data_IF_357365235135
#
_entry.id   IF_357365235135
#
_cell.length_a   1.000
_cell.length_b   1.000
_cell.length_c   1.000
_cell.angle_alpha   90.00
_cell.angle_beta   90.00
_cell.angle_gamma   90.00
#
_symmetry.space_group_name_H-M   'P 1'
#
loop_
_entity.id
_entity.type
_entity.pdbx_description
1 polymer ?
#
# COMPACT_ATOMS: atom_id res chain seq x y z
N UNK A 1 -5.38 13.03 -15.24
CA UNK A 1 -5.61 12.13 -14.55
C UNK A 1 -6.82 11.25 -15.10
N UNK A 2 -8.13 11.56 -15.65
CA UNK A 2 -9.35 10.69 -16.00
C UNK A 2 -8.79 9.58 -17.02
N UNK A 3 -7.63 9.54 -17.53
CA UNK A 3 -7.47 8.52 -18.60
C UNK A 3 -6.37 7.17 -18.24
N UNK A 4 -6.02 7.54 -16.71
CA UNK A 4 -5.34 6.18 -15.67
C UNK A 4 -6.16 5.55 -14.83
N UNK A 5 -7.43 6.37 -14.71
CA UNK A 5 -7.81 5.59 -13.58
C UNK A 5 -8.85 4.49 -14.33
N UNK A 6 -9.42 4.86 -15.27
CA UNK A 6 -10.18 3.39 -15.72
C UNK A 6 -9.58 2.46 -15.91
N UNK A 7 -8.20 2.25 -16.72
CA UNK A 7 -7.61 1.41 -16.93
C UNK A 7 -7.27 0.23 -15.62
N UNK A 8 -6.74 1.51 -14.52
CA UNK A 8 -6.51 0.66 -12.81
C UNK A 8 -7.83 0.04 -12.03
N UNK A 9 -8.64 0.36 -12.89
CA UNK A 9 -10.39 0.31 -12.11
C UNK A 9 -10.78 -1.24 -12.34
N UNK A 10 -10.15 -1.17 -13.38
CA UNK A 10 -11.01 -2.28 -14.69
C UNK A 10 -9.86 -3.22 -13.88
N UNK A 11 -8.33 -3.19 -13.93
CA UNK A 11 -7.98 -4.41 -13.67
C UNK A 11 -8.61 -4.48 -12.00
N UNK A 12 -8.62 -4.05 -11.28
CA UNK A 12 -8.63 -4.05 -9.42
C UNK A 12 -10.44 -4.97 -9.53
N UNK A 13 -11.27 -4.40 -10.35
CA UNK A 13 -12.29 -5.21 -10.86
C UNK A 13 -12.38 -6.55 -11.01
N UNK A 14 -11.27 -6.89 -12.40
CA UNK A 14 -10.98 -8.42 -12.81
C UNK A 14 -10.70 -9.31 -11.33
N UNK A 15 -9.64 -8.23 -10.56
CA UNK A 15 -8.75 -9.04 -9.33
C UNK A 15 -9.82 -9.37 -8.16
N UNK A 16 -10.90 -8.54 -7.71
CA UNK A 16 -12.20 -9.12 -7.46
C UNK A 16 -12.90 -10.00 -7.72
N UNK A 17 -13.31 -9.77 -8.60
CA UNK A 17 -14.06 -10.74 -9.49
C UNK A 17 -13.46 -12.32 -9.78
N UNK A 18 -12.01 -12.46 -10.02
CA UNK A 18 -11.26 -13.47 -9.80
C UNK A 18 -11.21 -14.11 -8.23
N UNK A 19 -11.07 -12.90 -7.59
CA UNK A 19 -11.07 -13.37 -5.79
C UNK A 19 -12.51 -13.85 -5.05
N UNK A 20 -13.33 -13.39 -5.49
CA UNK A 20 -14.85 -13.87 -5.43
C UNK A 20 -15.03 -15.17 -5.85
N UNK A 21 -15.11 -15.79 -7.14
CA UNK A 21 -15.18 -16.68 -7.96
C UNK A 21 -14.05 -17.85 -7.37
N UNK A 22 -13.07 -17.71 -6.75
CA UNK A 22 -12.21 -18.43 -6.10
C UNK A 22 -13.15 -18.53 -4.72
N UNK A 23 -13.10 -17.82 -4.03
CA UNK A 23 -13.94 -18.77 -2.55
C UNK A 23 -14.98 -18.63 -2.70
N UNK A 24 -15.57 -18.52 -3.71
CA UNK A 24 -17.56 -19.42 -4.14
C UNK A 24 -16.69 -21.30 -4.40
N UNK A 25 -16.19 -20.96 -5.82
CA UNK A 25 -15.97 -22.35 -6.09
C UNK A 25 -14.80 -22.92 -5.04
N UNK A 26 -14.30 -22.32 -4.36
CA UNK A 26 -13.50 -23.28 -3.44
C UNK A 26 -14.19 -24.29 -2.31
N UNK A 27 -15.23 -23.12 -1.66
CA UNK A 27 -16.62 -23.05 -1.27
C UNK A 27 -17.10 -24.97 -1.84
N UNK A 28 -17.51 -24.70 -3.02
CA UNK A 28 -18.22 -25.74 -3.35
C UNK A 28 -17.49 -27.37 -3.50
N UNK A 29 -15.89 -27.06 -3.31
CA UNK A 29 -14.90 -28.23 -3.43
C UNK A 29 -15.08 -28.33 -5.13
N UNK A 30 -15.00 -27.19 -6.33
CA UNK A 30 -15.30 -27.00 -7.48
C UNK A 30 -13.44 -27.46 -7.55
N UNK A 31 -13.33 -28.48 -8.29
CA UNK A 31 -11.97 -28.76 -9.04
C UNK A 31 -11.63 -26.57 -9.88
N UNK A 32 -10.25 -26.38 -9.55
CA UNK A 32 -10.07 -25.31 -10.53
C UNK A 32 -8.64 -25.18 -10.99
N UNK A 33 -8.62 -24.51 -11.89
CA UNK A 33 -6.87 -24.06 -12.32
C UNK A 33 -7.03 -22.53 -12.69
N UNK A 34 -5.90 -21.74 -12.17
CA UNK A 34 -5.71 -20.25 -12.59
C UNK A 34 -6.15 -19.89 -13.53
N UNK A 35 -5.58 -20.78 -14.91
CA UNK A 35 -6.04 -20.34 -16.33
C UNK A 35 -7.76 -20.07 -16.34
N UNK A 36 -8.66 -21.08 -15.88
CA UNK A 36 -9.85 -21.38 -16.05
C UNK A 36 -10.66 -20.59 -15.36
N UNK A 37 -9.95 -20.13 -13.82
CA UNK A 37 -10.67 -19.02 -13.32
C UNK A 37 -10.49 -17.97 -13.56
N UNK A 38 -8.97 -17.52 -14.56
CA UNK A 38 -9.01 -16.13 -15.13
C UNK A 38 -9.97 -15.89 -16.06
N UNK A 39 -10.24 -17.10 -16.58
CA UNK A 39 -10.78 -17.37 -18.30
C UNK A 39 -12.46 -16.98 -17.77
N UNK A 40 -12.85 -17.38 -16.67
CA UNK A 40 -14.56 -17.80 -16.32
C UNK A 40 -14.28 -15.98 -15.72
N UNK A 41 -13.36 -15.47 -15.00
CA UNK A 41 -13.87 -13.95 -14.36
C UNK A 41 -13.95 -12.96 -15.34
N UNK A 42 -13.12 -13.18 -17.14
CA UNK A 42 -13.04 -11.84 -18.06
C UNK A 42 -15.33 -12.60 -18.94
N UNK A 43 -15.02 -13.51 -18.22
CA UNK A 43 -16.46 -13.61 -18.89
C UNK A 43 -17.69 -12.64 -17.74
N UNK A 44 -17.39 -13.11 -17.00
CA UNK A 44 -18.39 -12.44 -15.89
C UNK A 44 -18.05 -10.98 -15.65
N UNK A 45 -16.89 -10.29 -15.98
CA UNK A 45 -16.79 -8.82 -16.26
C UNK A 45 -17.66 -8.45 -16.76
N UNK A 46 -18.06 -8.97 -17.82
CA UNK A 46 -19.18 -8.27 -18.98
C UNK A 46 -20.39 -7.97 -18.39
N UNK A 47 -21.08 -8.59 -17.43
CA UNK A 47 -21.97 -8.78 -15.88
C UNK A 47 -21.96 -7.36 -15.22
N UNK A 48 -20.88 -7.10 -15.14
CA UNK A 48 -20.43 -5.44 -14.36
C UNK A 48 -20.52 -4.00 -15.32
N UNK A 49 -20.94 -4.55 -16.16
CA UNK A 49 -20.56 -3.43 -18.02
C UNK A 49 -22.33 -3.02 -17.97
N UNK A 50 -23.37 -4.02 -18.13
CA UNK A 50 -24.61 -3.89 -18.42
C UNK A 50 -25.33 -2.23 -18.42
N UNK A 51 -25.91 -1.61 -18.81
CA UNK A 51 -26.56 -0.39 -18.37
C UNK A 51 -26.82 0.01 -17.11
N UNK A 52 -27.79 -0.96 -16.53
CA UNK A 52 -28.29 -0.76 -15.06
C UNK A 52 -26.90 -0.71 -14.19
N UNK A 53 -25.72 -1.41 -14.55
CA UNK A 53 -24.52 -1.48 -13.63
C UNK A 53 -23.30 -1.14 -14.37
N UNK A 54 -23.64 0.11 -14.44
CA UNK A 54 -22.57 1.77 -15.49
C UNK A 54 -22.22 2.24 -14.33
N UNK A 55 -23.07 2.31 -13.24
CA UNK A 55 -23.05 3.18 -12.00
C UNK A 55 -21.80 2.58 -11.17
N UNK A 56 -21.26 1.45 -11.21
CA UNK A 56 -19.59 0.82 -10.54
C UNK A 56 -18.85 1.16 -11.29
N UNK A 57 -18.82 1.57 -12.32
CA UNK A 57 -17.71 2.79 -12.85
C UNK A 57 -17.25 3.84 -12.13
N UNK A 58 -18.09 4.18 -11.99
CA UNK A 58 -17.99 5.56 -10.33
C UNK A 58 -17.51 5.19 -9.02
N UNK A 59 -18.29 3.90 -8.87
CA UNK A 59 -17.65 3.15 -7.22
C UNK A 59 -16.60 2.76 -7.50
N UNK A 60 -15.71 2.37 -8.32
CA UNK A 60 -14.14 2.13 -8.88
C UNK A 60 -13.29 2.99 -8.13
N UNK A 61 -13.76 4.55 -8.56
CA UNK A 61 -12.86 5.61 -7.95
C UNK A 61 -13.03 5.63 -6.80
N UNK A 62 -14.05 5.28 -6.14
CA UNK A 62 -14.36 5.28 -4.78
C UNK A 62 -13.64 4.26 -3.80
N UNK A 63 -14.04 2.86 -4.42
CA UNK A 63 -13.42 1.83 -4.02
C UNK A 63 -11.64 2.19 -3.83
N UNK A 64 -10.99 2.43 -4.80
CA UNK A 64 -9.86 2.90 -5.11
C UNK A 64 -9.02 3.75 -4.02
N UNK A 65 -9.58 4.83 -4.13
CA UNK A 65 -9.74 6.43 -3.42
C UNK A 65 -9.94 5.32 -1.43
N UNK A 66 -11.00 4.32 -0.86
CA UNK A 66 -11.52 4.01 -0.04
C UNK A 66 -10.12 2.65 0.57
N UNK A 67 -9.10 2.08 -0.87
CA UNK A 67 -8.40 1.33 -0.60
C UNK A 67 -7.01 1.78 -0.80
N UNK A 68 -7.00 2.95 -1.11
CA UNK A 68 -5.39 3.49 -0.28
C UNK A 68 -5.88 3.58 1.19
N UNK A 69 -6.52 3.32 1.52
CA UNK A 69 -6.85 3.12 3.03
C UNK A 69 -6.73 1.12 3.34
N UNK A 70 -7.13 1.02 2.49
CA UNK A 70 -8.06 -0.84 2.86
C UNK A 70 -6.47 -1.59 2.71
N UNK A 71 -6.13 -1.34 1.26
CA UNK A 71 -5.47 -2.48 0.12
C UNK A 71 -4.19 -1.33 -0.31
N UNK A 72 -3.00 -1.57 0.89
CA UNK A 72 -1.56 -0.99 0.19
C UNK A 72 -0.87 -1.96 -0.37
N UNK A 73 -1.19 -2.46 -1.52
CA UNK A 73 -1.41 -3.57 -2.76
C UNK A 73 -0.08 -2.92 -3.39
N UNK A 74 0.83 -3.02 -3.89
CA UNK A 74 2.14 -2.91 -4.31
C UNK A 74 1.93 -2.04 -5.91
N UNK A 75 0.46 -2.22 -6.28
CA UNK A 75 0.17 -1.84 -7.86
C UNK A 75 -0.16 -0.20 -7.77
N UNK A 76 -0.86 -0.15 -6.64
CA UNK A 76 -0.88 1.27 -5.89
C UNK A 76 -0.02 2.18 -5.07
N UNK A 77 0.90 1.82 -5.19
CA UNK A 77 2.10 3.21 -4.58
C UNK A 77 1.06 4.66 -4.85
N UNK A 78 0.08 4.75 -4.73
CA UNK A 78 -1.18 6.03 -4.89
C UNK A 78 -1.31 6.76 -3.37
N UNK A 79 0.08 7.12 -3.04
CA UNK A 79 0.09 7.93 -1.80
C UNK A 79 -1.40 8.80 -1.82
N UNK A 80 -1.98 9.21 -0.85
CA UNK A 80 -2.55 10.10 -0.74
C UNK A 80 -1.35 11.14 -1.60
N UNK A 81 -1.90 12.34 -1.96
CA UNK A 81 -1.74 13.19 -2.51
C UNK A 81 -1.08 14.54 -0.98
N UNK A 82 -0.22 14.53 -1.24
CA UNK A 82 0.73 14.88 0.22
C UNK A 82 -0.31 16.36 0.26
N UNK A 83 -0.58 17.44 -0.43
CA UNK A 83 -1.16 18.33 -0.23
C UNK A 83 -3.09 18.21 -0.09
N UNK A 84 -3.72 16.97 0.07
CA UNK A 84 -5.14 16.56 0.45
C UNK A 84 -4.83 16.39 2.33
N UNK A 85 -3.67 15.72 2.65
CA UNK A 85 -3.99 15.36 3.83
C UNK A 85 -3.46 16.76 4.77
N UNK A 86 -2.05 17.43 4.12
CA UNK A 86 -2.18 18.81 4.63
C UNK A 86 -3.37 19.83 4.47
N UNK A 87 -4.17 19.93 3.37
CA UNK A 87 -5.40 20.50 3.00
C UNK A 87 -6.78 20.13 4.31
N UNK A 88 -6.88 18.59 4.39
CA UNK A 88 -7.45 18.49 5.63
C UNK A 88 -6.99 18.59 6.81
N UNK A 89 -5.52 18.81 7.27
CA UNK A 89 -5.03 18.67 8.56
C UNK A 89 -5.06 20.29 8.94
N UNK A 90 -5.22 21.32 7.89
CA UNK A 90 -5.27 22.51 8.44
C UNK A 90 -6.23 23.41 9.47
N UNK A 91 -7.02 22.37 9.33
CA UNK A 91 -8.16 23.06 10.70
C UNK A 91 -9.15 21.71 10.82
N UNK A 92 -9.60 21.84 12.12
CA UNK A 92 -10.28 20.92 12.75
C UNK A 92 -11.68 20.37 11.82
N UNK A 93 -12.37 21.47 11.57
CA UNK A 93 -13.86 21.26 10.45
C UNK A 93 -13.41 19.96 9.77
N UNK A 94 -11.75 20.63 8.49
CA UNK A 94 -12.03 20.20 7.33
C UNK A 94 -11.32 18.74 7.45
N UNK A 95 -10.65 18.30 8.75
CA UNK A 95 -10.09 17.01 8.98
C UNK A 95 -11.47 16.26 9.33
N UNK A 96 -12.44 16.73 10.16
CA UNK A 96 -13.49 15.94 10.54
C UNK A 96 -14.74 15.38 8.89
N UNK A 97 -14.65 16.34 8.33
CA UNK A 97 -14.97 16.18 6.83
C UNK A 97 -14.38 15.44 5.89
N UNK A 98 -12.99 15.32 6.10
CA UNK A 98 -12.66 14.14 5.56
C UNK A 98 -12.45 12.77 6.23
N UNK A 99 -12.07 12.58 7.44
CA UNK A 99 -12.95 11.60 8.15
C UNK A 99 -14.44 11.24 7.57
N UNK A 100 -15.18 11.96 7.59
CA UNK A 100 -16.65 11.35 7.37
C UNK A 100 -16.91 11.32 5.64
N UNK A 101 -15.76 11.81 4.79
CA UNK A 101 -15.69 11.46 3.79
C UNK A 101 -14.91 10.08 3.56
N UNK A 102 -14.34 10.03 3.82
CA UNK A 102 -12.90 8.12 4.01
C UNK A 102 -14.46 7.23 4.72
N UNK A 103 -14.95 7.39 5.89
CA UNK A 103 -16.16 6.74 5.89
C UNK A 103 -17.03 6.10 4.85
N UNK A 104 -17.72 7.07 4.25
CA UNK A 104 -18.51 7.18 3.67
C UNK A 104 -18.12 6.49 2.49
N UNK A 105 -17.00 6.63 2.27
CA UNK A 105 -15.83 6.05 1.12
C UNK A 105 -15.78 4.45 1.44
N UNK A 106 -15.82 4.25 2.50
CA UNK A 106 -15.59 2.38 2.99
C UNK A 106 -17.02 2.37 3.33
N UNK A 107 -18.05 2.67 3.49
CA UNK A 107 -19.56 2.38 3.55
C UNK A 107 -20.02 1.79 1.86
N UNK A 108 -19.72 2.36 0.73
CA UNK A 108 -19.76 2.31 -0.61
C UNK A 108 -18.83 0.82 -1.04
N UNK A 109 -18.03 1.08 -0.31
CA UNK A 109 -16.92 -0.38 -0.68
C UNK A 109 -17.48 -1.37 -0.03
N UNK A 110 -18.34 -1.10 1.37
CA UNK A 110 -18.75 -2.59 1.81
C UNK A 110 -20.03 -2.85 1.23
N UNK A 111 -20.49 -2.07 0.88
CA UNK A 111 -21.98 -2.30 -0.23
C UNK A 111 -21.81 -3.05 -1.27
N UNK A 112 -20.56 -2.79 -1.81
CA UNK A 112 -20.46 -3.11 -3.44
C UNK A 112 -19.81 -4.56 -3.45
N UNK A 113 -18.76 -4.80 -2.25
CA UNK A 113 -18.08 -6.30 -2.00
C UNK A 113 -19.22 -7.01 -1.58
N UNK A 114 -20.38 -7.06 -0.79
CA UNK A 114 -21.19 -7.15 0.07
C UNK A 114 -22.16 -8.08 -1.49
N UNK A 115 -22.68 -7.00 -1.98
CA UNK A 115 -23.95 -7.41 -3.57
C UNK A 115 -23.41 -7.95 -4.44
N UNK A 116 -21.76 -7.91 -4.53
CA UNK A 116 -20.78 -8.59 -6.10
C UNK A 116 -20.97 -9.99 -5.70
N UNK A 117 -21.06 -10.94 -4.98
CA UNK A 117 -21.32 -12.41 -5.32
C UNK A 117 -23.04 -12.64 -5.51
N UNK A 118 -24.05 -11.91 -5.37
CA UNK A 118 -25.33 -11.95 -6.16
C UNK A 118 -25.12 -11.95 -6.88
N UNK A 119 -24.23 -10.84 -7.47
CA UNK A 119 -24.64 -9.83 -9.20
C UNK A 119 -23.61 -11.36 -10.10
N UNK A 120 -22.77 -11.81 -9.57
CA UNK A 120 -21.59 -12.50 -10.10
C UNK A 120 -21.83 -14.09 -10.48
N UNK A 121 -22.56 -14.54 -8.92
CA UNK A 121 -23.05 -15.90 -8.84
C UNK A 121 -24.77 -16.08 -9.30
N UNK A 122 -25.72 -14.96 -9.22
CA UNK A 122 -27.03 -15.39 -9.63
C UNK A 122 -27.49 -14.33 -10.51
N UNK A 123 -26.51 -13.27 -11.22
CA UNK A 123 -26.70 -11.92 -12.38
C UNK A 123 -27.91 -10.80 -11.06
N UNK A 124 -27.83 -11.28 -9.97
CA UNK A 124 -28.40 -10.41 -9.52
C UNK A 124 -28.34 -9.09 -10.01
N UNK A 125 -29.08 -7.95 -9.23
CA UNK A 125 -28.88 -6.31 -9.27
C UNK A 125 -28.33 -5.62 -7.88
N UNK A 126 -27.34 -4.63 -7.82
CA UNK A 126 -26.99 -4.21 -6.50
C UNK A 126 -27.97 -3.58 -5.64
N UNK A 127 -29.15 -2.97 -6.41
CA UNK A 127 -30.08 -2.64 -5.71
C UNK A 127 -31.19 -3.73 -5.44
N UNK A 128 -30.87 -5.03 -5.60
CA UNK A 128 -31.47 -6.23 -4.80
C UNK A 128 -31.10 -6.45 -3.41
N UNK A 129 -29.60 -6.12 -3.66
CA UNK A 129 -28.71 -6.13 -2.00
C UNK A 129 -29.14 -5.38 -1.23
N UNK A 130 -29.71 -4.18 -1.25
CA UNK A 130 -29.99 -3.20 -0.57
C UNK A 130 -31.63 -3.70 0.37
N UNK A 131 -32.08 -4.15 -0.36
CA UNK A 131 -33.31 -5.07 -0.05
C UNK A 131 -33.98 -6.34 0.36
N UNK A 132 -32.80 -7.25 0.39
CA UNK A 132 -32.45 -8.35 1.45
C UNK A 132 -32.02 -8.06 2.81
N UNK A 133 -32.95 -9.06 3.68
CA UNK A 133 -32.69 -9.05 4.71
C UNK A 133 -31.62 -9.62 5.60
N UNK A 134 -31.02 -8.77 6.35
CA UNK A 134 -30.16 -8.72 6.90
C UNK A 134 -28.68 -7.88 6.59
N UNK A 135 -28.96 -7.26 5.35
CA UNK A 135 -27.62 -6.79 4.15
C UNK A 135 -26.91 -5.80 5.36
N UNK A 136 -28.03 -4.94 6.42
CA UNK A 136 -27.10 -3.81 7.06
C UNK A 136 -26.50 -4.39 8.24
N UNK A 137 -26.69 -6.20 8.82
CA UNK A 137 -26.29 -6.18 9.81
C UNK A 137 -24.93 -7.38 9.09
N UNK A 138 -25.08 -7.49 7.59
CA UNK A 138 -24.09 -8.12 7.27
C UNK A 138 -22.84 -6.86 6.65
N UNK A 139 -22.97 -5.62 6.42
CA UNK A 139 -21.97 -4.65 6.43
C UNK A 139 -21.61 -4.87 7.96
N UNK A 140 -22.23 -4.37 9.11
CA UNK A 140 -21.44 -4.09 10.44
C UNK A 140 -20.55 -5.64 10.59
N UNK A 141 -20.91 -6.85 10.59
CA UNK A 141 -20.13 -7.28 10.14
C UNK A 141 -18.93 -7.64 9.72
N UNK A 142 -18.98 -7.63 8.26
CA UNK A 142 -17.78 -6.86 7.23
C UNK A 142 -16.89 -6.16 7.75
N UNK A 143 -17.25 -4.96 8.17
CA UNK A 143 -16.65 -3.94 8.90
C UNK A 143 -15.83 -4.74 10.25
N UNK A 144 -16.57 -5.49 10.73
CA UNK A 144 -16.38 -6.01 12.31
C UNK A 144 -15.21 -6.69 12.05
N UNK A 145 -15.21 -7.58 10.92
CA UNK A 145 -13.83 -8.55 10.40
C UNK A 145 -12.58 -7.94 10.32
N UNK A 146 -13.01 -7.19 9.22
CA UNK A 146 -11.70 -6.57 8.94
C UNK A 146 -11.10 -5.57 10.01
N UNK A 147 -12.23 -4.59 10.49
CA UNK A 147 -10.63 -4.20 12.09
C UNK A 147 -10.08 -5.08 12.82
N UNK A 148 -11.36 -6.32 12.96
CA UNK A 148 -10.56 -7.63 13.79
C UNK A 148 -9.08 -8.13 12.87
N UNK A 149 -9.17 -8.29 11.72
CA UNK A 149 -7.95 -8.41 10.64
C UNK A 149 -6.75 -7.76 10.61
N UNK A 150 -7.01 -6.02 11.09
CA UNK A 150 -5.90 -5.22 11.08
C UNK A 150 -5.69 -4.91 12.54
N UNK A 151 -6.74 -5.16 13.62
CA UNK A 151 -5.93 -5.12 14.74
C UNK A 151 -5.18 -6.28 15.03
N UNK A 152 -5.30 -7.64 14.59
CA UNK A 152 -4.46 -8.65 14.49
C UNK A 152 -2.93 -8.61 13.95
N UNK A 153 -3.52 -8.08 12.94
CA UNK A 153 -2.30 -7.47 12.25
C UNK A 153 -0.71 -6.92 12.80
N UNK A 154 -1.69 -5.68 13.41
CA UNK A 154 -1.00 -4.62 14.27
C UNK A 154 -0.13 -5.48 15.08
N UNK A 155 -1.31 -6.04 15.79
CA UNK A 155 -0.79 -6.73 17.36
C UNK A 155 0.98 -7.84 17.07
N UNK A 156 0.58 -8.36 15.64
CA UNK A 156 2.11 -9.85 15.23
C UNK A 156 2.82 -8.58 14.61
N UNK A 157 2.60 -7.56 14.36
CA UNK A 157 3.56 -6.30 13.80
C UNK A 157 3.89 -6.21 14.51
N UNK A 158 3.79 -5.32 16.04
CA UNK A 158 4.06 -4.81 17.21
C UNK A 158 5.43 -6.16 17.66
N UNK A 159 4.89 -7.42 18.07
CA UNK A 159 5.65 -8.53 18.37
C UNK A 159 6.54 -8.79 17.57
N UNK A 160 6.53 -8.58 16.59
CA UNK A 160 8.23 -8.80 15.46
C UNK A 160 9.17 -7.34 15.36
N UNK A 161 8.43 -6.08 16.12
CA UNK A 161 9.21 -4.77 15.80
C UNK A 161 9.79 -4.67 17.30
N UNK A 162 9.36 -5.82 18.41
CA UNK A 162 9.34 -5.44 19.52
C UNK A 162 10.89 -7.08 19.70
N UNK A 163 10.41 -7.96 19.53
CA UNK A 163 11.46 -8.97 18.76
C UNK A 163 12.60 -8.39 18.30
N UNK A 164 12.66 -7.97 16.58
CA UNK A 164 13.82 -6.98 16.44
C UNK A 164 14.36 -6.15 17.25
N UNK A 165 13.56 -5.16 18.13
CA UNK A 165 14.74 -4.29 18.86
C UNK A 165 15.50 -4.69 20.05
N UNK A 166 14.30 -5.90 20.56
CA UNK A 166 15.58 -6.90 21.39
C UNK A 166 16.39 -7.27 20.85
N UNK A 167 16.91 -8.36 19.43
CA UNK A 167 17.89 -8.71 18.68
C UNK A 167 19.01 -7.83 18.37
N UNK A 168 18.31 -6.64 18.32
CA UNK A 168 19.35 -5.38 17.96
C UNK A 168 20.60 -5.16 18.96
N UNK A 169 19.35 -5.11 20.36
CA UNK A 169 20.19 -4.54 21.63
C UNK A 169 21.18 -5.39 22.31
N UNK A 170 20.64 -7.17 21.84
CA UNK A 170 21.32 -8.30 22.38
C UNK A 170 22.79 -8.46 21.27
N UNK A 171 22.54 -8.19 20.47
CA UNK A 171 23.44 -8.76 18.72
C UNK A 171 24.51 -7.47 18.56
N UNK A 172 24.10 -6.23 18.45
CA UNK A 172 24.83 -4.88 17.81
C UNK A 172 25.57 -4.67 19.04
N UNK A 173 26.52 -3.34 18.34
CA UNK A 173 26.84 -2.18 19.44
C UNK A 173 26.10 -1.66 19.71
N UNK A 174 26.10 -0.71 20.87
CA UNK A 174 25.08 0.46 21.08
C UNK A 174 25.07 1.50 19.93
N UNK A 175 26.57 1.79 19.62
CA UNK A 175 26.52 2.51 18.38
C UNK A 175 25.67 2.52 17.03
N UNK A 176 25.55 0.81 16.77
CA UNK A 176 25.02 0.01 15.47
C UNK A 176 23.55 -0.01 15.80
N UNK A 177 23.10 -0.56 17.21
CA UNK A 177 21.75 -0.78 17.48
C UNK A 177 20.75 -0.28 17.21
N UNK A 178 20.63 1.42 17.03
CA UNK A 178 20.06 2.30 16.52
C UNK A 178 19.72 2.40 15.29
N UNK A 179 20.81 2.61 14.27
CA UNK A 179 20.68 2.32 13.15
C UNK A 179 20.26 0.76 12.48
N UNK A 180 20.60 -0.21 13.14
CA UNK A 180 20.09 -1.58 13.03
C UNK A 180 18.46 -1.64 12.85
N UNK A 181 18.18 -1.26 14.03
CA UNK A 181 16.71 -1.12 14.15
C UNK A 181 16.31 -0.20 12.83
N UNK A 182 16.51 0.88 13.01
CA UNK A 182 15.80 2.18 11.94
C UNK A 182 15.57 1.40 10.28
N UNK A 183 17.11 0.37 10.00
CA UNK A 183 17.10 -0.20 8.73
C UNK A 183 16.17 -1.05 8.62
N UNK A 184 16.31 -2.30 9.36
CA UNK A 184 15.70 -3.29 9.42
C UNK A 184 14.04 -3.16 9.63
N UNK A 185 13.37 -1.80 10.43
CA UNK A 185 12.40 -1.83 10.77
C UNK A 185 11.51 -1.35 9.21
N UNK A 186 12.34 -0.20 8.85
CA UNK A 186 11.53 -0.15 7.61
C UNK A 186 11.50 -0.88 6.51
N UNK A 187 12.48 -2.09 6.83
CA UNK A 187 12.12 -3.14 5.26
C UNK A 187 11.41 -3.71 5.58
N UNK A 188 11.02 -4.33 7.19
CA UNK A 188 9.86 -4.81 7.71
C UNK A 188 8.32 -4.60 7.31
N UNK A 189 8.61 -3.14 7.62
CA UNK A 189 7.28 -2.01 7.58
C UNK A 189 6.81 -2.05 5.73
N UNK A 190 7.79 -1.87 4.87
CA UNK A 190 7.43 -2.32 3.64
C UNK A 190 7.22 -3.95 3.25
N UNK A 191 7.53 -4.79 3.44
CA UNK A 191 7.43 -6.58 3.84
C UNK A 191 5.88 -5.86 4.31
N UNK A 192 5.65 -5.74 5.19
CA UNK A 192 4.17 -6.20 6.05
C UNK A 192 3.61 -5.50 5.23
N UNK A 193 3.69 -4.46 4.74
CA UNK A 193 2.48 -3.18 3.77
C UNK A 193 2.28 -3.93 2.62
N UNK A 194 3.26 -4.50 2.14
CA UNK A 194 3.02 -5.35 0.93
C UNK A 194 2.09 -6.94 1.27
N UNK A 195 2.50 -7.34 2.02
CA UNK A 195 1.65 -8.37 2.80
C UNK A 195 0.23 -8.21 2.97
N UNK A 196 0.33 -7.49 4.11
CA UNK A 196 -1.50 -7.43 4.49
C UNK A 196 -1.99 -6.41 3.14
N UNK A 197 -1.45 -5.96 2.39
CA UNK A 197 -1.85 -5.54 0.90
C UNK A 197 -2.43 -6.39 0.32
N UNK A 198 -1.88 -7.84 -0.19
CA UNK A 198 -2.26 -8.82 -0.50
C UNK A 198 -3.51 -9.65 0.00
N UNK A 199 -3.12 -9.91 1.84
CA UNK A 199 -4.33 -10.26 2.08
C UNK A 199 -5.34 -10.07 2.63
N UNK A 200 -5.83 -8.58 2.46
CA UNK A 200 -6.65 -7.93 2.44
C UNK A 200 -8.11 -8.16 1.89
N UNK A 201 -7.94 -7.78 0.08
CA UNK A 201 -8.80 -8.06 -0.71
C UNK A 201 -8.94 -9.59 -0.75
N UNK A 202 -8.63 -10.78 -0.46
CA UNK A 202 -8.64 -12.28 0.12
C UNK A 202 -9.60 -12.23 1.14
N UNK A 203 -9.27 -11.30 2.30
CA UNK A 203 -10.08 -11.91 3.40
C UNK A 203 -11.25 -11.16 3.52
N UNK A 204 -11.49 -10.13 2.29
CA UNK A 204 -12.85 -9.46 2.04
C UNK A 204 -13.64 -10.31 1.32
N UNK A 205 -13.13 -11.09 -0.04
CA UNK A 205 -13.86 -11.46 -0.78
C UNK A 205 -14.32 -12.58 0.32
N UNK A 206 -13.90 -13.69 0.92
CA UNK A 206 -14.01 -14.51 1.59
C UNK A 206 -14.75 -14.23 2.76
N UNK A 207 -14.72 -12.71 3.65
CA UNK A 207 -15.88 -13.06 4.12
C UNK A 207 -17.20 -12.51 3.56
N UNK A 208 -17.26 -11.76 2.70
CA UNK A 208 -18.24 -11.12 1.61
C UNK A 208 -19.21 -12.27 1.21
N UNK A 209 -18.20 -13.74 0.23
CA UNK A 209 -19.10 -14.66 -0.11
C UNK A 209 -19.93 -15.41 1.33
N UNK A 210 -19.05 -15.38 2.21
CA UNK A 210 -19.44 -16.70 3.63
C UNK A 210 -21.23 -15.67 3.99
N UNK A 211 -20.73 -14.35 4.37
CA UNK A 211 -21.93 -13.59 4.45
C UNK A 211 -23.13 -13.91 3.06
N UNK A 212 -23.19 -13.89 2.41
CA UNK A 212 -23.85 -14.16 1.11
C UNK A 212 -24.41 -15.06 1.61
N UNK A 213 -23.72 -15.94 1.62
CA UNK A 213 -24.62 -17.95 1.39
C UNK A 213 -25.12 -17.94 3.06
N UNK A 214 -24.70 -17.36 4.65
CA UNK A 214 -25.39 -16.86 5.10
C UNK A 214 -26.60 -16.54 5.04
N UNK A 215 -27.09 -15.01 4.08
CA UNK A 215 -27.92 -15.00 3.98
C UNK A 215 -29.20 -15.46 2.91
N UNK A 216 -28.69 -16.44 2.42
CA UNK A 216 -29.25 -17.72 2.07
C UNK A 216 -29.37 -18.74 2.89
N UNK A 217 -29.26 -18.93 3.76
CA UNK A 217 -29.26 -19.92 4.77
C UNK A 217 -28.57 -20.97 5.03
N UNK A 218 -27.51 -21.21 3.54
CA UNK A 218 -26.51 -21.68 3.65
C UNK A 218 -25.26 -21.98 4.74
N UNK A 219 -25.30 -23.38 5.80
CA UNK A 219 -24.44 -22.84 6.31
C UNK A 219 -23.02 -22.71 5.64
N UNK A 220 -22.16 -21.45 6.18
CA UNK A 220 -21.01 -21.68 5.76
C UNK A 220 -19.88 -21.96 6.17
N UNK A 221 -20.03 -23.28 7.37
CA UNK A 221 -19.25 -24.03 8.47
C UNK A 221 -19.36 -25.46 7.79
N UNK A 222 -20.15 -25.93 6.25
CA UNK A 222 -19.90 -26.92 5.63
C UNK A 222 -18.73 -26.73 4.92
N UNK A 223 -17.53 -27.04 5.54
CA UNK A 223 -16.01 -27.22 5.05
C UNK A 223 -15.91 -28.32 3.89
N UNK A 224 -15.39 -27.70 3.08
CA UNK A 224 -15.42 -29.06 2.19
C UNK A 224 -14.25 -30.06 2.57
N UNK A 225 -14.94 -31.60 2.24
CA UNK A 225 -14.02 -32.39 3.28
C UNK A 225 -12.84 -32.35 2.57
N UNK A 226 -11.93 -32.35 3.57
CA UNK A 226 -10.17 -31.97 4.15
C UNK A 226 -9.49 -32.25 2.38
N UNK A 227 -8.95 -31.56 2.07
CA UNK A 227 -8.37 -31.79 0.55
C UNK A 227 -7.74 -33.46 0.18
N UNK A 228 -8.21 -34.30 -0.07
CA UNK A 228 -7.88 -35.76 -0.01
C UNK A 228 -6.57 -35.38 -0.85
N UNK A 229 -5.42 -35.42 -0.36
CA UNK A 229 -3.66 -35.37 -0.76
C UNK A 229 -3.03 -34.39 -0.16
N UNK A 230 -2.87 -33.63 0.60
CA UNK A 230 -2.05 -32.59 1.03
C UNK A 230 -1.51 -33.53 2.82
N UNK A 231 -0.67 -34.78 2.89
CA UNK A 231 0.26 -35.22 3.62
C UNK A 231 0.36 -34.27 4.63
N UNK A 232 0.53 -34.08 6.06
CA UNK A 232 0.89 -33.55 7.12
C UNK A 232 2.41 -33.09 6.92
N UNK A 233 3.07 -34.38 6.61
CA UNK A 233 4.57 -34.25 5.79
C UNK A 233 4.89 -33.77 4.44
N UNK A 234 4.32 -33.36 3.55
CA UNK A 234 4.44 -32.24 2.58
C UNK A 234 4.08 -30.83 3.32
N UNK A 235 2.83 -30.96 3.79
CA UNK A 235 2.53 -28.77 4.43
C UNK A 235 3.75 -28.76 5.33
N UNK A 236 3.98 -29.81 6.44
CA UNK A 236 5.23 -29.27 6.92
C UNK A 236 6.59 -29.22 6.18
N UNK A 237 6.94 -29.86 5.27
CA UNK A 237 8.23 -29.78 4.47
C UNK A 237 8.04 -28.47 3.71
N UNK A 238 6.99 -27.83 3.02
CA UNK A 238 6.43 -26.62 2.46
C UNK A 238 6.76 -25.38 3.52
N UNK A 239 5.93 -25.72 5.00
CA UNK A 239 6.25 -24.09 5.79
C UNK A 239 7.81 -24.56 6.18
N UNK A 240 8.32 -25.24 6.49
CA UNK A 240 9.75 -25.85 7.01
C UNK A 240 10.71 -25.13 5.60
N UNK A 241 10.49 -25.02 4.10
CA UNK A 241 10.91 -24.64 3.21
C UNK A 241 10.67 -23.25 3.29
N UNK A 242 10.05 -22.34 3.21
CA UNK A 242 9.15 -20.85 3.24
C UNK A 242 9.99 -20.61 5.04
N UNK A 243 10.06 -20.94 5.88
CA UNK A 243 11.10 -20.69 7.16
C UNK A 243 12.17 -20.68 6.64
N UNK A 244 12.35 -21.55 6.31
CA UNK A 244 14.31 -21.66 6.06
C UNK A 244 14.44 -20.65 4.91
N UNK A 245 13.87 -20.59 3.75
CA UNK A 245 13.82 -19.57 2.84
C UNK A 245 13.93 -17.96 3.82
N UNK A 246 12.86 -18.24 4.29
CA UNK A 246 12.58 -16.57 4.80
C UNK A 246 13.78 -16.68 6.36
N UNK A 247 14.28 -17.54 7.09
CA UNK A 247 15.61 -16.96 7.58
C UNK A 247 17.03 -17.01 7.26
N UNK A 248 16.81 -17.55 6.04
CA UNK A 248 18.61 -17.30 4.81
C UNK A 248 18.28 -15.89 4.32
N UNK A 249 17.51 -15.64 3.83
CA UNK A 249 16.89 -14.13 3.24
C UNK A 249 17.52 -12.86 4.86
N UNK A 250 16.61 -13.31 5.53
CA UNK A 250 16.92 -12.62 6.78
C UNK A 250 18.34 -12.69 7.41
N UNK A 251 18.93 -13.93 6.93
CA UNK A 251 20.48 -13.81 7.63
C UNK A 251 21.42 -13.14 6.96
N UNK A 252 20.96 -13.38 5.47
CA UNK A 252 21.71 -12.88 4.39
C UNK A 252 21.56 -11.38 4.17
N UNK A 253 20.47 -10.61 4.72
CA UNK A 253 20.36 -9.00 4.84
C UNK A 253 20.79 -8.62 6.09
N UNK A 254 20.59 -9.68 7.26
CA UNK A 254 21.25 -9.30 8.36
C UNK A 254 22.97 -9.22 8.23
N UNK A 255 23.47 -9.88 7.47
CA UNK A 255 24.98 -10.28 7.08
C UNK A 255 25.56 -8.77 6.04
N UNK A 256 24.46 -8.58 5.08
CA UNK A 256 24.17 -7.49 4.12
C UNK A 256 24.40 -5.92 5.01
N UNK A 257 23.72 -6.00 6.63
CA UNK A 257 24.18 -4.83 6.88
C UNK A 257 25.19 -4.16 7.19
N UNK A 258 25.15 -2.74 6.36
CA UNK A 258 25.89 -2.07 6.08
C UNK A 258 26.71 -1.78 7.25
N UNK A 259 27.55 -1.62 8.04
CA UNK A 259 28.33 -1.38 8.98
C UNK A 259 27.96 0.20 9.37
N UNK A 260 26.83 0.57 9.94
CA UNK A 260 26.37 1.98 10.56
C UNK A 260 27.63 2.38 11.24
N UNK A 261 28.45 2.79 11.33
CA UNK A 261 29.96 3.58 11.62
C UNK A 261 30.50 4.59 10.43
N UNK A 262 30.38 4.40 9.55
CA UNK A 262 30.62 5.36 8.46
C UNK A 262 30.06 6.83 8.56
N UNK A 263 30.80 7.89 8.98
CA UNK A 263 30.31 8.96 9.38
C UNK A 263 30.09 9.63 8.03
N UNK A 264 28.31 9.79 7.78
CA UNK A 264 27.79 10.29 6.74
C UNK A 264 28.43 12.13 6.53
N UNK A 265 28.86 12.20 5.72
CA UNK A 265 29.48 13.50 5.09
C UNK A 265 28.52 13.95 4.93
N UNK A 266 27.74 15.60 5.33
CA UNK A 266 27.09 16.62 5.05
C UNK A 266 27.36 17.28 4.27
N UNK A 267 27.08 17.50 2.93
CA UNK A 267 27.66 17.67 1.60
C UNK A 267 26.14 19.18 1.31
N UNK A 268 26.57 20.28 1.75
CA UNK A 268 25.78 21.71 1.61
C UNK A 268 25.74 21.99 -0.30
N UNK A 269 24.48 21.60 -0.51
CA UNK A 269 24.17 22.03 -1.98
C UNK A 269 24.05 23.21 -2.18
N UNK A 270 24.53 23.83 -3.49
CA UNK A 270 25.53 25.09 -3.52
C UNK A 270 25.68 25.80 -2.57
N UNK A 271 27.13 25.77 -1.83
CA UNK A 271 26.95 26.64 -0.79
C UNK A 271 26.29 26.65 0.66
N UNK A 272 25.08 25.65 0.31
CA UNK A 272 24.07 25.75 1.35
C UNK A 272 22.65 26.95 1.17
N UNK A 273 22.21 26.74 0.44
CA UNK A 273 21.36 27.67 -0.56
C UNK A 273 20.27 27.80 0.17
N UNK A 274 20.02 26.51 1.58
CA UNK A 274 18.60 26.67 1.91
C UNK A 274 19.13 27.85 3.30
N UNK A 275 20.29 27.85 3.27
CA UNK A 275 20.67 28.80 4.79
C UNK A 275 21.30 30.54 4.28
N UNK A 276 21.06 30.46 3.10
CA UNK A 276 21.44 31.92 2.31
C UNK A 276 21.99 32.16 0.41
N UNK A 277 21.89 32.79 0.20
CA UNK A 277 22.07 33.03 -1.79
C UNK A 277 23.05 31.98 -1.69
N UNK A 278 22.30 31.25 -2.38
CA UNK A 278 23.15 30.18 -3.54
C UNK A 278 24.74 30.07 -3.84
N UNK A 279 25.31 29.85 -3.61
CA UNK A 279 27.25 29.66 -4.55
C UNK A 279 27.46 30.74 -4.06
N UNK A 280 27.36 31.47 -2.77
CA UNK A 280 27.93 32.51 -2.34
C UNK A 280 28.57 32.45 -0.78
N UNK A 281 29.85 33.17 -0.46
CA UNK A 281 30.55 32.95 0.33
C UNK A 281 29.85 33.21 1.65
N UNK A 282 28.68 33.86 1.69
CA UNK A 282 27.37 34.14 2.88
C UNK A 282 26.90 33.30 3.00
N UNK A 283 25.73 31.90 2.05
CA UNK A 283 25.93 30.90 2.24
C UNK A 283 26.85 29.45 3.02
N UNK A 284 28.11 29.86 2.28
CA UNK A 284 29.12 28.97 2.61
C UNK A 284 29.64 28.90 4.18
N UNK A 285 29.76 30.52 4.11
CA UNK A 285 29.55 30.60 5.96
C UNK A 285 28.85 30.29 7.00
N UNK A 286 27.53 30.41 6.36
CA UNK A 286 26.43 29.45 7.13
C UNK A 286 26.59 28.12 6.93
N UNK A 287 26.87 27.20 6.11
CA UNK A 287 27.02 25.68 5.95
C UNK A 287 28.36 25.10 6.53
N UNK A 288 29.12 26.25 7.21
CA UNK A 288 30.71 26.26 7.89
C UNK A 288 29.78 25.82 9.34
N UNK A 289 28.94 27.09 9.88
CA UNK A 289 28.53 27.26 10.93
C UNK A 289 27.45 26.52 11.85
N UNK A 290 26.92 25.41 10.56
CA UNK A 290 25.84 24.31 10.70
C UNK A 290 26.73 23.21 10.82
N UNK A 291 27.73 22.89 10.50
CA UNK A 291 28.53 21.73 10.67
C UNK A 291 28.49 21.24 9.03
N UNK A 292 28.37 21.65 8.38
CA UNK A 292 28.75 20.51 7.20
C UNK A 292 29.90 20.01 6.78
N UNK A 293 30.08 19.30 6.35
CA UNK A 293 31.55 18.14 6.25
C UNK A 293 31.89 18.81 5.17
N UNK A 294 31.04 19.28 3.98
CA UNK A 294 31.59 19.96 2.42
C UNK A 294 31.05 21.08 2.10
N UNK A 295 31.27 21.29 0.89
CA UNK A 295 30.21 22.22 0.49
C UNK A 295 30.08 21.73 -1.51
N UNK A 296 29.20 21.89 -1.89
CA UNK A 296 28.88 21.45 -3.24
C UNK A 296 29.02 22.71 -4.00
N UNK A 297 29.86 23.09 -4.88
CA UNK A 297 29.24 24.52 -5.91
C UNK A 297 29.39 24.34 -7.68
N UNK A 298 28.66 24.74 -8.02
CA UNK A 298 28.31 25.42 -9.24
C UNK A 298 29.49 25.70 -10.05
N UNK A 299 29.93 25.60 -11.47
CA UNK A 299 31.23 26.70 -11.57
C UNK A 299 30.43 26.59 -13.65
N UNK A 300 30.76 27.81 -13.90
CA UNK A 300 30.37 28.21 -15.04
C UNK A 300 31.83 29.00 -15.63
N UNK A 301 31.76 29.61 -17.39
CA UNK A 301 33.05 29.47 -17.91
C UNK A 301 32.67 30.42 -18.49
N UNK A 302 33.05 31.96 -18.02
CA UNK A 302 32.75 33.43 -18.92
C UNK A 302 33.27 33.43 -20.78
N UNK A 303 32.94 34.47 -21.21
CA UNK A 303 33.23 34.35 -22.94
C UNK A 303 35.21 34.68 -22.90
N UNK A 304 35.82 35.52 -21.86
CA UNK A 304 36.87 35.29 -21.63
C UNK A 304 37.77 34.17 -20.95
N UNK A 305 36.82 33.06 -20.63
CA UNK A 305 38.08 31.69 -20.47
C UNK A 305 37.38 32.21 -18.35
N UNK A 306 37.18 33.28 -17.63
CA UNK A 306 37.22 33.35 -16.48
C UNK A 306 36.35 32.22 -16.02
N UNK A 307 36.36 31.18 -14.83
CA UNK A 307 35.51 30.61 -14.01
C UNK A 307 34.78 31.36 -12.93
N UNK A 308 33.33 31.10 -12.67
CA UNK A 308 32.53 31.98 -12.02
C UNK A 308 31.61 30.77 -11.47
N UNK A 309 31.42 30.94 -10.39
CA UNK A 309 30.51 30.28 -9.12
C UNK A 309 29.05 30.77 -9.59
N UNK A 310 28.18 29.88 -10.31
CA UNK A 310 26.91 29.87 -10.62
C UNK A 310 25.91 28.72 -11.38
N UNK A 311 25.24 28.31 -10.64
CA UNK A 311 24.13 27.34 -11.19
C UNK A 311 24.09 27.23 -12.61
N UNK A 312 22.63 28.23 -13.04
CA UNK A 312 22.73 28.74 -14.47
C UNK A 312 23.40 29.09 -15.02
N UNK A 313 22.65 29.05 -16.57
CA UNK A 313 23.59 29.43 -17.80
C UNK A 313 23.44 31.09 -18.36
N UNK A 314 22.79 31.31 -17.27
CA UNK A 314 21.99 32.64 -17.14
C UNK A 314 21.94 33.59 -16.00
N UNK A 315 22.19 34.90 -15.60
CA UNK A 315 22.47 35.85 -14.24
C UNK A 315 21.07 36.09 -13.82
N UNK A 316 19.94 35.86 -14.67
CA UNK A 316 18.53 36.50 -14.48
C UNK A 316 17.77 35.80 -13.21
N UNK A 317 17.90 34.78 -12.59
CA UNK A 317 17.49 33.92 -11.77
C UNK A 317 17.89 34.33 -10.29
N UNK A 318 19.29 34.61 -10.26
CA UNK A 318 20.01 34.99 -9.14
C UNK A 318 20.54 36.26 -8.77
N UNK A 319 20.37 37.20 -9.79
CA UNK A 319 21.23 38.89 -10.05
C UNK A 319 19.73 39.60 -10.82
N UNK A 320 18.88 39.01 -11.53
CA UNK A 320 17.97 40.06 -12.13
C UNK A 320 18.31 40.36 -13.12
N UNK A 321 19.52 39.97 -13.81
CA UNK A 321 19.87 40.12 -15.38
C UNK A 321 19.85 39.12 -16.68
N UNK A 322 19.12 39.55 -17.58
CA UNK A 322 19.19 39.03 -18.59
C UNK A 322 20.68 39.06 -19.55
N UNK A 323 21.36 38.33 -18.89
CA UNK A 323 22.87 37.99 -19.52
C UNK A 323 23.09 36.72 -19.16
N UNK A 324 23.65 35.91 -20.62
CA UNK A 324 24.46 34.52 -20.37
C UNK A 324 25.75 34.23 -19.95
N UNK A 325 26.26 33.82 -19.14
CA UNK A 325 27.90 33.53 -18.85
C UNK A 325 28.32 33.27 -20.29
#
# INVERSE_FOLDING_TARGET
LPAFLLPIGLAFSYELVVLLLYCAKSRNGEPMTLRSLCREAAGQMQKLFSKSRLVLLFVIPACLLSCVFLFNGSFLQARIPEGLLQTAAHTPLRFIFFIVFVLFLHAITAFYLLGLPGVLLEGKTFSSFRREDGALRSVGIWIAALLTFYLLSTLILLAVVLLLAGAMRAFCSPENSRAGFQFYFLWLQSIWGKLTGVLTPFFACAVSTALYDLRKGDSPLALPAAPRGISRRKAVRTASLILAAFLLTFLCAFRAFPKFGVPVKIVAHRAGAALGPENTVAALQQAIRFGADMAEIDVQRLRDGTLIVLHDDRFQRTAGVDLSV
#
